data_IF_254737458929
#
_entry.id   IF_254737458929
#
_cell.length_a   1.000
_cell.length_b   1.000
_cell.length_c   1.000
_cell.angle_alpha   90.00
_cell.angle_beta   90.00
_cell.angle_gamma   90.00
#
_symmetry.space_group_name_H-M   'P 1'
#
loop_
_entity.id
_entity.type
_entity.pdbx_description
1 polymer ?
#
# COMPACT_ATOMS: atom_id res chain seq x y z
N UNK A 1 38.12 -23.59 -44.95
CA UNK A 1 38.96 -22.63 -45.05
C UNK A 1 37.99 -21.79 -44.75
N UNK A 2 38.98 -20.92 -43.32
CA UNK A 2 38.08 -19.81 -42.32
C UNK A 2 39.44 -18.43 -42.27
N UNK A 3 39.00 -18.09 -42.78
CA UNK A 3 39.35 -16.27 -43.23
C UNK A 3 39.17 -15.57 -41.89
N UNK A 4 40.21 -15.78 -41.12
CA UNK A 4 40.43 -14.54 -40.06
C UNK A 4 40.33 -13.06 -40.89
N UNK A 5 39.47 -12.39 -40.65
CA UNK A 5 39.37 -11.10 -41.25
C UNK A 5 40.11 -10.67 -39.98
N UNK A 6 41.08 -10.30 -40.80
CA UNK A 6 41.87 -8.93 -39.47
C UNK A 6 41.32 -7.78 -39.53
N UNK A 7 40.62 -7.48 -38.27
CA UNK A 7 39.42 -5.59 -38.50
C UNK A 7 40.99 -5.17 -38.58
N UNK A 8 40.83 -4.10 -39.78
CA UNK A 8 41.96 -3.01 -39.81
C UNK A 8 42.02 -2.22 -38.80
N UNK A 9 42.80 -1.79 -38.74
CA UNK A 9 43.08 -0.53 -37.50
C UNK A 9 42.33 0.81 -37.77
N UNK A 10 41.86 0.93 -38.72
CA UNK A 10 40.60 2.17 -38.84
C UNK A 10 39.11 1.62 -38.69
N UNK A 11 39.25 0.34 -38.37
CA UNK A 11 38.25 -0.16 -38.12
C UNK A 11 37.91 -0.58 -36.67
N UNK A 12 38.82 -0.30 -35.70
CA UNK A 12 38.82 -0.61 -34.37
C UNK A 12 38.80 1.20 -34.11
N UNK A 13 39.45 2.11 -34.54
CA UNK A 13 39.73 3.32 -34.17
C UNK A 13 37.54 3.72 -34.04
N UNK A 14 37.56 3.75 -35.46
CA UNK A 14 35.73 3.98 -35.33
C UNK A 14 35.21 2.90 -34.43
N UNK A 15 35.39 1.99 -34.56
CA UNK A 15 34.50 1.18 -32.97
C UNK A 15 34.76 1.83 -31.82
N UNK A 16 36.02 2.53 -31.61
CA UNK A 16 36.22 3.12 -30.35
C UNK A 16 35.33 4.30 -30.07
N UNK A 17 35.36 4.98 -31.29
CA UNK A 17 34.85 6.25 -31.17
C UNK A 17 33.22 6.33 -31.31
N UNK A 18 32.49 5.38 -31.64
CA UNK A 18 31.24 4.81 -31.52
C UNK A 18 30.97 4.40 -30.48
N UNK A 19 31.92 3.21 -29.25
CA UNK A 19 31.34 3.09 -28.17
C UNK A 19 31.66 4.45 -27.26
N UNK A 20 33.03 5.39 -27.06
CA UNK A 20 32.86 6.54 -26.10
C UNK A 20 31.74 7.01 -26.43
N UNK A 21 31.43 7.18 -27.86
CA UNK A 21 29.83 8.00 -27.78
C UNK A 21 28.62 7.39 -27.09
N UNK A 22 28.62 6.64 -27.26
CA UNK A 22 27.18 5.77 -26.93
C UNK A 22 27.34 5.79 -25.39
N UNK A 23 28.87 5.23 -24.61
CA UNK A 23 28.79 5.44 -23.74
C UNK A 23 28.51 7.08 -22.75
N UNK A 24 28.80 7.76 -23.40
CA UNK A 24 28.55 9.45 -22.66
C UNK A 24 27.01 9.57 -22.99
N UNK A 25 26.48 9.34 -24.13
CA UNK A 25 25.08 9.07 -24.45
C UNK A 25 24.58 8.84 -22.85
N UNK A 26 24.98 7.43 -23.06
CA UNK A 26 24.07 6.81 -21.58
C UNK A 26 24.48 7.40 -20.28
N UNK A 27 25.36 8.24 -20.08
CA UNK A 27 25.76 8.77 -18.94
C UNK A 27 25.03 9.92 -18.76
N UNK A 28 25.16 10.67 -19.95
CA UNK A 28 24.06 12.01 -20.31
C UNK A 28 22.41 11.27 -19.89
N UNK A 29 21.92 10.25 -20.36
CA UNK A 29 20.35 9.89 -20.27
C UNK A 29 20.67 9.99 -19.00
N UNK A 30 21.39 9.00 -17.89
CA UNK A 30 21.31 8.60 -16.43
C UNK A 30 21.45 9.41 -15.45
N UNK A 31 21.69 10.76 -16.04
CA UNK A 31 22.03 12.35 -15.16
C UNK A 31 20.66 12.87 -15.51
N UNK A 32 20.34 12.87 -16.33
CA UNK A 32 18.97 13.24 -16.73
C UNK A 32 18.28 12.93 -15.99
N UNK A 33 17.81 11.65 -15.52
CA UNK A 33 16.74 11.07 -15.25
C UNK A 33 16.88 11.02 -13.45
N UNK A 34 18.39 11.28 -13.50
CA UNK A 34 18.16 11.34 -11.66
C UNK A 34 18.06 12.41 -11.63
N UNK A 35 18.01 13.57 -11.95
CA UNK A 35 17.91 14.75 -11.50
C UNK A 35 16.24 15.64 -11.85
N UNK A 36 15.66 14.83 -12.97
CA UNK A 36 14.26 14.69 -12.99
C UNK A 36 13.76 13.67 -11.85
N UNK A 37 14.20 12.85 -11.41
CA UNK A 37 13.72 11.90 -10.05
C UNK A 37 13.66 12.70 -8.28
N UNK A 38 14.55 13.54 -8.52
CA UNK A 38 15.30 14.62 -7.56
C UNK A 38 14.03 15.72 -7.36
N UNK A 39 14.27 16.55 -8.68
CA UNK A 39 13.12 17.06 -9.03
C UNK A 39 11.25 17.04 -8.55
N UNK A 40 11.02 15.86 -9.04
CA UNK A 40 9.79 15.16 -8.66
C UNK A 40 9.62 14.58 -7.36
N UNK A 41 10.90 14.31 -7.01
CA UNK A 41 10.60 13.60 -5.13
C UNK A 41 10.28 14.92 -4.70
N UNK A 42 11.13 16.72 -4.52
CA UNK A 42 11.01 17.44 -3.75
C UNK A 42 9.62 17.97 -4.09
N UNK A 43 8.66 17.92 -5.07
CA UNK A 43 7.39 17.99 -5.51
C UNK A 43 6.43 17.19 -4.70
N UNK A 44 6.94 16.05 -4.46
CA UNK A 44 6.28 14.46 -3.73
C UNK A 44 5.45 14.29 -4.89
N UNK A 45 6.26 13.86 -6.19
CA UNK A 45 5.40 13.33 -7.36
C UNK A 45 5.42 11.98 -7.10
N UNK A 46 7.34 11.51 -6.39
CA UNK A 46 8.03 10.32 -6.90
C UNK A 46 8.35 10.56 -5.43
N UNK A 47 8.23 8.72 -4.41
CA UNK A 47 8.97 8.43 -3.69
C UNK A 47 10.58 8.03 -3.42
N UNK A 48 11.72 8.78 -2.99
CA UNK A 48 12.94 8.28 -3.05
C UNK A 48 12.69 6.88 -1.99
N UNK A 49 13.15 5.61 -2.37
CA UNK A 49 13.54 4.60 -1.74
C UNK A 49 15.02 4.56 -0.65
N UNK A 50 15.60 4.30 0.30
CA UNK A 50 16.50 4.26 0.82
C UNK A 50 17.53 3.53 0.36
N UNK A 51 17.31 2.88 -0.33
CA UNK A 51 18.56 2.47 -1.59
C UNK A 51 18.89 3.44 -2.80
N UNK A 52 17.95 3.96 -3.51
CA UNK A 52 18.07 5.39 -4.33
C UNK A 52 18.82 6.65 -3.65
N UNK A 53 18.53 6.69 -2.70
CA UNK A 53 18.81 7.68 -1.52
C UNK A 53 20.54 7.33 -1.29
N UNK A 54 20.65 6.35 -0.98
CA UNK A 54 22.10 5.60 -0.71
C UNK A 54 23.27 5.85 -1.67
N UNK A 55 23.00 5.22 -2.96
CA UNK A 55 23.70 5.65 -4.63
C UNK A 55 23.69 7.13 -4.60
N UNK A 56 22.71 7.96 -4.22
CA UNK A 56 23.00 9.88 -4.04
C UNK A 56 24.25 9.49 -3.47
N UNK A 57 24.34 9.33 -2.02
CA UNK A 57 24.97 9.59 -1.07
C UNK A 57 26.27 9.18 -1.30
N UNK A 58 26.81 7.80 -1.79
CA UNK A 58 27.84 7.16 -2.49
C UNK A 58 28.40 8.04 -2.99
N UNK A 59 27.98 8.91 -3.99
CA UNK A 59 28.54 9.53 -5.00
C UNK A 59 28.46 10.97 -4.37
N UNK A 60 27.93 11.63 -3.41
CA UNK A 60 28.89 12.50 -2.56
C UNK A 60 30.03 12.12 -1.97
N UNK A 61 29.91 10.98 -1.05
CA UNK A 61 31.20 10.68 -0.47
C UNK A 61 32.30 10.47 -1.39
N UNK A 62 32.05 9.69 -2.86
CA UNK A 62 33.23 9.58 -4.32
C UNK A 62 33.74 11.09 -4.24
N UNK A 63 32.92 11.77 -4.22
CA UNK A 63 33.28 13.28 -4.54
C UNK A 63 33.97 13.90 -3.66
N UNK A 64 34.24 13.25 -1.68
CA UNK A 64 34.42 14.13 -0.88
C UNK A 64 33.66 15.24 0.00
N UNK A 65 32.80 15.58 -0.86
CA UNK A 65 31.74 16.54 -0.19
C UNK A 65 31.18 15.76 1.29
N UNK A 66 30.67 14.21 0.98
CA UNK A 66 30.41 13.67 2.54
C UNK A 66 30.90 12.36 3.39
N UNK A 67 31.40 12.47 4.72
CA UNK A 67 32.45 11.16 5.01
C UNK A 67 31.53 10.60 4.84
N UNK A 68 31.80 9.22 4.86
CA UNK A 68 31.39 7.41 4.86
C UNK A 68 30.38 7.78 6.58
N UNK A 69 31.12 8.14 7.83
CA UNK A 69 30.21 7.73 8.99
C UNK A 69 28.98 8.67 8.78
N UNK A 70 28.88 9.88 7.97
CA UNK A 70 27.72 10.92 7.76
C UNK A 70 26.76 10.17 7.30
N UNK A 71 27.08 9.72 5.89
CA UNK A 71 26.43 8.89 4.84
C UNK A 71 25.80 7.62 6.01
N UNK A 72 26.54 6.84 6.72
CA UNK A 72 25.60 5.42 7.33
C UNK A 72 24.56 5.96 8.26
N UNK A 73 25.11 7.53 9.01
CA UNK A 73 24.14 8.21 9.80
C UNK A 73 22.70 8.25 9.15
N UNK A 74 22.60 8.87 7.74
CA UNK A 74 21.61 9.25 7.45
C UNK A 74 20.94 8.12 7.01
N UNK A 75 21.25 7.25 6.10
CA UNK A 75 20.85 5.99 6.01
C UNK A 75 19.86 5.22 7.29
N UNK A 76 20.29 5.55 8.58
CA UNK A 76 19.86 4.68 9.55
C UNK A 76 18.81 5.31 10.09
N UNK A 77 19.45 6.89 10.18
CA UNK A 77 18.00 7.74 10.50
C UNK A 77 16.66 7.46 9.36
N UNK A 78 17.11 7.51 7.97
CA UNK A 78 15.56 7.42 7.20
C UNK A 78 14.99 5.79 7.52
N UNK A 79 15.74 4.88 7.48
CA UNK A 79 15.44 3.72 7.41
C UNK A 79 14.19 3.64 9.29
N UNK A 80 14.69 4.24 10.03
CA UNK A 80 14.06 4.43 11.68
C UNK A 80 12.94 5.54 11.39
N UNK A 81 13.11 6.06 10.19
CA UNK A 81 11.68 7.17 10.21
C UNK A 81 11.24 6.85 9.07
N UNK A 82 11.06 6.02 8.00
CA UNK A 82 10.10 4.91 7.24
C UNK A 82 9.75 3.44 8.49
N UNK A 83 10.02 3.17 9.11
CA UNK A 83 9.50 2.59 10.29
C UNK A 83 8.60 2.64 10.97
N UNK A 84 8.70 4.15 11.56
CA UNK A 84 8.30 4.83 12.73
C UNK A 84 6.52 5.18 12.24
N UNK A 85 7.15 5.68 10.51
CA UNK A 85 6.32 6.39 9.85
C UNK A 85 4.85 4.92 9.63
N UNK A 86 5.53 4.08 9.06
CA UNK A 86 5.19 2.78 8.97
C UNK A 86 3.97 2.16 9.76
N UNK A 87 4.61 2.49 10.95
CA UNK A 87 3.72 1.74 12.69
C UNK A 87 2.61 2.97 12.58
N UNK A 88 2.57 4.06 12.71
CA UNK A 88 1.85 5.12 12.87
C UNK A 88 0.70 5.24 11.46
N UNK A 89 1.21 4.71 10.57
CA UNK A 89 0.27 4.20 9.10
C UNK A 89 -0.84 3.13 9.45
N UNK A 90 0.50 2.09 9.87
CA UNK A 90 -0.57 0.55 10.56
C UNK A 90 -1.51 1.00 11.95
N UNK A 91 -1.45 2.12 12.49
CA UNK A 91 -2.24 2.47 13.70
C UNK A 91 -3.38 3.34 13.31
N UNK A 92 -3.31 4.40 12.23
CA UNK A 92 -4.26 4.82 11.31
C UNK A 92 -5.14 4.56 10.52
N UNK A 93 -4.43 3.32 10.33
CA UNK A 93 -5.25 2.48 9.08
C UNK A 93 -6.29 1.49 10.20
N UNK A 94 -5.81 1.28 11.39
CA UNK A 94 -6.69 0.33 12.15
C UNK A 94 -7.75 1.03 12.62
N UNK A 95 -7.58 2.58 13.06
CA UNK A 95 -8.44 3.60 13.60
C UNK A 95 -9.55 3.51 12.42
N UNK A 96 -9.12 3.55 11.12
CA UNK A 96 -10.14 3.75 9.89
C UNK A 96 -10.59 3.20 10.15
N UNK A 97 -10.25 2.04 9.90
CA UNK A 97 -10.84 0.23 9.50
C UNK A 97 -12.61 0.37 10.74
N UNK A 98 -11.89 0.03 11.71
CA UNK A 98 -12.84 0.46 13.19
C UNK A 98 -14.40 1.26 12.90
N UNK A 99 -13.69 2.97 12.79
CA UNK A 99 -15.09 3.71 12.16
C UNK A 99 -15.49 3.32 10.88
N UNK A 100 -14.65 2.75 9.90
CA UNK A 100 -15.53 2.41 8.67
C UNK A 100 -16.52 1.23 9.08
N UNK A 101 -16.21 0.35 9.72
CA UNK A 101 -16.74 -0.67 9.78
C UNK A 101 -18.48 -0.11 10.77
N UNK A 102 -18.35 0.63 12.23
CA UNK A 102 -19.33 1.22 12.23
C UNK A 102 -20.23 2.10 11.33
N UNK A 103 -19.39 2.93 10.75
CA UNK A 103 -20.31 3.35 9.92
C UNK A 103 -21.02 3.10 8.61
N UNK A 104 -20.32 1.80 7.87
CA UNK A 104 -21.10 0.69 7.21
C UNK A 104 -22.32 0.10 7.65
N UNK A 105 -21.98 -0.46 8.81
CA UNK A 105 -23.13 -0.91 9.45
C UNK A 105 -23.99 -0.25 10.48
N UNK A 106 -23.98 1.29 10.65
CA UNK A 106 -25.42 2.24 10.67
C UNK A 106 -26.03 2.43 9.09
N UNK A 107 -25.21 2.87 8.40
CA UNK A 107 -25.65 3.01 7.00
C UNK A 107 -26.16 1.79 6.42
N UNK A 108 -26.12 0.84 6.70
CA UNK A 108 -26.74 -0.46 6.26
C UNK A 108 -27.64 -0.37 6.69
N UNK A 109 -28.11 -0.28 7.72
CA UNK A 109 -29.10 -0.13 9.33
C UNK A 109 -30.21 0.35 8.89
N UNK A 110 -29.77 1.67 8.61
CA UNK A 110 -30.53 2.71 7.87
C UNK A 110 -31.29 2.31 6.68
N UNK A 111 -30.77 1.65 5.71
CA UNK A 111 -31.16 1.06 4.58
C UNK A 111 -31.59 0.08 4.50
N UNK A 112 -31.77 -0.87 5.41
CA UNK A 112 -32.70 -1.63 6.03
C UNK A 112 -33.95 -1.53 6.89
N UNK A 113 -33.88 -0.48 7.24
CA UNK A 113 -35.22 0.24 8.04
C UNK A 113 -36.22 0.98 7.08
N UNK A 114 -35.21 1.77 6.39
CA UNK A 114 -36.14 2.69 4.96
C UNK A 114 -36.86 1.42 4.26
N UNK A 115 -36.00 0.53 3.79
CA UNK A 115 -36.57 -0.62 2.58
C UNK A 115 -37.61 -1.70 3.71
N UNK A 116 -37.94 -1.03 4.70
CA UNK A 116 -38.79 -2.10 5.34
C UNK A 116 -38.85 -3.63 6.04
N UNK A 117 -37.47 -3.96 5.60
CA UNK A 117 -36.94 -5.32 5.77
C UNK A 117 -36.51 -5.33 7.46
N UNK A 118 -37.11 -6.37 8.20
CA UNK A 118 -36.79 -6.68 9.28
C UNK A 118 -35.74 -6.99 9.79
N UNK A 119 -35.03 -6.63 11.20
CA UNK A 119 -33.65 -6.80 11.66
C UNK A 119 -33.76 -7.86 12.17
N UNK A 120 -32.63 -8.65 12.67
CA UNK A 120 -32.47 -10.22 13.43
C UNK A 120 -33.09 -9.82 15.13
N UNK A 121 -33.11 -8.64 15.18
CA UNK A 121 -33.98 -8.34 16.43
C UNK A 121 -35.33 -8.37 16.70
N UNK A 122 -35.70 -7.68 15.80
CA UNK A 122 -37.25 -8.05 15.52
C UNK A 122 -37.73 -9.13 15.21
N UNK A 123 -36.86 -10.23 14.69
CA UNK A 123 -37.48 -11.19 14.70
C UNK A 123 -37.15 -12.16 15.63
N UNK A 124 -36.47 -11.89 16.53
CA UNK A 124 -36.09 -12.57 17.75
C UNK A 124 -37.19 -12.40 18.71
N UNK A 125 -37.76 -11.21 18.30
CA UNK A 125 -38.96 -10.35 19.90
C UNK A 125 -39.90 -10.78 19.13
N UNK A 126 -39.79 -11.01 17.39
CA UNK A 126 -41.43 -11.69 17.53
C UNK A 126 -41.15 -13.06 17.64
N UNK A 127 -40.60 -13.67 17.51
CA UNK A 127 -40.61 -14.91 18.07
C UNK A 127 -40.75 -15.22 19.43
N UNK A 128 -39.94 -14.50 20.46
CA UNK A 128 -40.75 -14.73 21.52
C UNK A 128 -42.36 -14.81 21.86
N UNK A 129 -42.63 -13.66 21.34
CA UNK A 129 -43.92 -13.21 21.48
C UNK A 129 -45.19 -14.19 20.84
N UNK A 130 -44.62 -14.54 19.91
CA UNK A 130 -45.13 -15.91 19.11
C UNK A 130 -45.18 -17.42 20.02
N UNK A 131 -43.87 -17.46 20.69
CA UNK A 131 -44.24 -18.64 21.63
C UNK A 131 -44.89 -18.49 23.09
N UNK A 132 -44.85 -17.25 23.72
CA UNK A 132 -45.80 -16.69 24.57
C UNK A 132 -47.47 -16.83 24.30
N UNK A 133 -47.52 -16.31 23.31
CA UNK A 133 -48.93 -16.52 22.44
C UNK A 133 -49.32 -18.19 22.56
N UNK A 134 -48.57 -19.06 21.57
CA UNK A 134 -48.65 -20.01 21.89
C UNK A 134 -48.98 -20.88 22.83
N UNK A 135 -48.25 -20.81 24.02
CA UNK A 135 -48.24 -21.25 25.49
C UNK A 135 -49.58 -20.96 26.11
N UNK A 136 -49.97 -19.19 25.79
CA UNK A 136 -51.14 -18.93 26.46
C UNK A 136 -52.38 -19.82 25.38
N UNK A 137 -52.61 -19.93 24.04
CA UNK A 137 -53.41 -20.57 23.05
C UNK A 137 -53.61 -21.82 24.21
N UNK A 138 -52.04 -22.63 24.25
CA UNK A 138 -51.99 -24.12 24.59
C UNK A 138 -52.85 -24.21 25.69
N UNK A 139 -52.67 -23.68 27.26
CA UNK A 139 -52.97 -23.74 28.07
C UNK A 139 -54.62 -22.96 28.01
N UNK A 140 -55.25 -22.34 26.89
CA UNK A 140 -56.70 -22.27 26.93
C UNK A 140 -57.27 -22.76 26.52
N UNK A 141 -56.67 -23.83 25.23
CA UNK A 141 -57.09 -25.52 24.60
C UNK A 141 -57.44 -26.34 25.51
N UNK A 142 -56.10 -26.13 26.51
CA UNK A 142 -56.43 -27.99 26.91
C UNK A 142 -57.14 -27.43 28.71
N UNK A 143 -57.92 -28.32 29.34
CA UNK A 143 -59.19 -29.55 28.44
C UNK A 143 -60.47 -28.84 28.45
N UNK A 144 -60.81 -28.44 27.55
CA UNK A 144 -62.69 -27.71 27.45
C UNK A 144 -63.20 -29.15 26.31
N UNK A 145 -63.16 -29.83 27.18
CA UNK A 145 -64.50 -31.18 27.48
C UNK A 145 -64.07 -32.54 28.02
N UNK A 146 -64.56 -32.58 29.18
CA UNK A 146 -65.32 -33.81 29.97
C UNK A 146 -65.83 -33.65 31.05
N UNK A 147 -66.81 -32.39 31.03
CA UNK A 147 -67.79 -32.42 32.38
C UNK A 147 -69.09 -31.92 32.27
N UNK A 148 -70.10 -33.32 31.42
CA UNK A 148 -71.44 -33.50 31.69
C UNK A 148 -71.85 -35.45 31.46
#
# INVERSE_FOLDING_TARGET
>A
MAEEEKKGIGDQAMDAVIDVRNELIVQSANLYLLVRRVLLSSLGAVALTVDEASDLMAKLVERGELAEADMNKIISDLRAQSAQREADAAKAREEITKKAGSSLEDSVETILTRLNVPNKHDIDELSRKISNLNEKVTALKGPRNNSH
#
